data_IF_681218531046
#
_entry.id   IF_681218531046
#
_cell.length_a   1.000
_cell.length_b   1.000
_cell.length_c   1.000
_cell.angle_alpha   90.00
_cell.angle_beta   90.00
_cell.angle_gamma   90.00
#
_symmetry.space_group_name_H-M   'P 1'
#
loop_
_entity.id
_entity.type
_entity.pdbx_description
1 polymer ?
#
# COMPACT_ATOMS: atom_id res chain seq x y z
N UNK A 1 -7.75 -37.19 46.00
CA UNK A 1 -6.81 -37.73 44.50
C UNK A 1 -6.37 -37.06 44.21
N UNK A 2 -5.51 -36.12 44.90
CA UNK A 2 -5.29 -34.88 43.49
C UNK A 2 -3.95 -35.44 42.37
N UNK A 3 -4.29 -34.74 41.49
CA UNK A 3 -3.47 -35.00 40.28
C UNK A 3 -4.51 -33.97 39.08
N UNK A 4 -3.71 -33.48 38.27
CA UNK A 4 -2.52 -32.62 38.07
C UNK A 4 -2.46 -31.41 37.46
N UNK A 5 -1.61 -30.83 37.54
CA UNK A 5 -1.33 -29.38 37.05
C UNK A 5 -0.86 -29.60 35.65
N UNK A 6 -0.93 -29.18 34.48
CA UNK A 6 -0.10 -29.10 33.16
C UNK A 6 0.06 -28.36 32.48
N UNK A 7 1.19 -27.58 33.37
CA UNK A 7 2.31 -26.46 32.58
C UNK A 7 2.26 -25.82 31.56
N UNK A 8 2.09 -24.71 30.71
CA UNK A 8 2.31 -23.52 29.99
C UNK A 8 2.62 -24.71 28.33
N UNK A 9 1.97 -24.06 27.73
CA UNK A 9 2.32 -24.46 26.39
C UNK A 9 2.78 -23.27 25.76
N UNK A 10 3.94 -22.73 26.14
CA UNK A 10 4.41 -20.97 25.19
C UNK A 10 4.51 -20.93 24.14
N UNK A 11 2.88 -21.32 23.53
CA UNK A 11 3.03 -20.96 21.85
C UNK A 11 3.27 -19.50 21.44
N UNK A 12 4.60 -19.38 21.17
CA UNK A 12 5.21 -17.86 20.79
C UNK A 12 4.38 -18.29 19.37
N UNK A 13 3.50 -16.61 19.45
CA UNK A 13 2.80 -16.47 18.11
C UNK A 13 3.78 -15.64 16.44
N UNK A 14 4.57 -17.06 16.18
CA UNK A 14 5.26 -17.06 15.02
C UNK A 14 4.05 -17.20 13.55
N UNK A 15 3.40 -15.99 13.09
CA UNK A 15 2.70 -15.86 11.62
C UNK A 15 1.93 -14.91 12.40
N UNK A 16 2.30 -13.33 11.62
CA UNK A 16 1.63 -12.31 11.45
C UNK A 16 0.43 -12.49 10.70
N UNK A 17 -0.75 -12.94 11.30
CA UNK A 17 -2.17 -13.34 10.92
C UNK A 17 -2.72 -12.20 10.47
N UNK A 18 -2.07 -11.86 8.61
CA UNK A 18 -2.93 -10.96 8.26
C UNK A 18 -4.30 -11.62 7.64
N UNK A 19 -5.39 -10.87 8.52
CA UNK A 19 -6.80 -11.43 8.34
C UNK A 19 -7.03 -11.62 6.96
N UNK A 20 -7.87 -12.70 6.32
CA UNK A 20 -8.13 -12.46 5.40
C UNK A 20 -8.79 -11.01 5.13
N UNK A 21 -8.69 -10.69 3.59
CA UNK A 21 -8.98 -9.11 2.88
C UNK A 21 -10.21 -9.68 2.81
N UNK A 22 -10.78 -8.02 3.03
CA UNK A 22 -12.49 -8.23 3.15
C UNK A 22 -12.74 -7.81 1.46
N UNK A 23 -13.51 -8.75 1.19
CA UNK A 23 -13.82 -8.26 -0.58
C UNK A 23 -13.85 -6.69 -1.06
N UNK A 24 -13.96 -5.76 -0.30
CA UNK A 24 -14.05 -4.55 -0.15
C UNK A 24 -12.10 -4.16 -0.27
N UNK A 25 -11.70 -4.34 1.15
CA UNK A 25 -10.05 -4.32 1.07
C UNK A 25 -9.38 -4.64 -0.17
N UNK A 26 -10.26 -6.31 -0.86
CA UNK A 26 -9.32 -6.31 -1.96
C UNK A 26 -9.44 -5.50 -3.28
N UNK A 27 -10.84 -4.60 -3.29
CA UNK A 27 -10.95 -4.20 -4.09
C UNK A 27 -10.39 -2.72 -4.09
N UNK A 28 -10.12 -2.03 -2.85
CA UNK A 28 -9.61 -1.12 -2.32
C UNK A 28 -7.65 -0.79 -3.05
N UNK A 29 -7.18 -1.77 -2.81
CA UNK A 29 -5.99 -2.60 -2.96
C UNK A 29 -5.96 -2.43 -4.51
N UNK A 30 -6.38 -3.24 -5.42
CA UNK A 30 -6.62 -3.47 -6.69
C UNK A 30 -6.74 -2.35 -6.96
N UNK A 31 -7.39 -1.14 -6.66
CA UNK A 31 -7.49 0.28 -7.42
C UNK A 31 -6.37 1.00 -6.88
N UNK A 32 -5.73 0.61 -5.69
CA UNK A 32 -4.10 1.07 -5.50
C UNK A 32 -3.19 1.04 -6.14
N UNK A 33 -3.39 -0.34 -6.49
CA UNK A 33 -2.41 -1.04 -7.43
C UNK A 33 -2.26 -0.19 -8.81
N UNK A 34 -3.95 -0.39 -9.17
CA UNK A 34 -4.04 0.30 -10.82
C UNK A 34 -3.04 1.82 -11.10
N UNK A 35 -3.77 2.39 -9.99
CA UNK A 35 -3.46 4.08 -9.68
C UNK A 35 -1.89 4.20 -9.53
N UNK A 36 -1.34 3.21 -8.97
CA UNK A 36 0.02 3.62 -8.86
C UNK A 36 0.83 2.99 -10.10
N UNK A 37 -0.15 1.84 -10.65
CA UNK A 37 0.88 1.63 -12.37
C UNK A 37 0.62 2.72 -13.19
N UNK A 38 -0.67 3.52 -13.10
CA UNK A 38 -1.09 4.40 -13.85
C UNK A 38 0.22 5.98 -13.76
N UNK A 39 -0.04 5.71 -12.54
CA UNK A 39 0.78 7.17 -12.49
C UNK A 39 2.33 7.08 -12.72
N UNK A 40 3.04 5.91 -11.90
CA UNK A 40 4.22 5.54 -12.41
C UNK A 40 4.41 5.75 -13.92
N UNK A 41 3.50 5.29 -14.76
CA UNK A 41 4.02 5.07 -16.37
C UNK A 41 3.86 6.18 -16.85
N UNK A 42 3.00 7.39 -16.59
CA UNK A 42 2.60 8.43 -16.58
C UNK A 42 4.15 9.20 -16.46
N UNK A 43 4.91 8.38 -15.01
CA UNK A 43 6.31 9.53 -14.94
C UNK A 43 6.08 11.44 -14.52
N UNK A 44 4.50 11.37 -13.96
CA UNK A 44 4.56 12.62 -13.19
C UNK A 44 5.59 12.98 -12.37
N UNK A 45 5.61 12.47 -11.64
CA UNK A 45 7.01 13.08 -10.61
C UNK A 45 8.33 12.69 -11.27
N UNK A 46 8.73 12.50 -12.38
CA UNK A 46 9.96 12.18 -12.54
C UNK A 46 10.56 11.08 -13.16
N UNK A 47 11.12 10.55 -14.35
CA UNK A 47 11.48 8.87 -14.39
C UNK A 47 12.43 8.31 -13.47
N UNK A 48 13.14 8.92 -12.84
CA UNK A 48 14.16 8.56 -11.73
C UNK A 48 13.50 8.88 -10.41
N UNK A 49 11.94 8.75 -10.38
CA UNK A 49 10.92 8.31 -9.51
C UNK A 49 10.30 7.82 -9.26
N UNK A 50 9.87 6.78 -8.36
CA UNK A 50 9.26 5.75 -8.39
C UNK A 50 7.74 6.09 -7.11
N UNK A 51 6.44 5.73 -7.43
CA UNK A 51 5.04 5.72 -6.12
C UNK A 51 5.53 4.01 -5.71
N UNK A 52 5.52 4.12 -4.32
CA UNK A 52 5.67 2.57 -3.20
C UNK A 52 4.83 2.65 -2.51
N UNK A 53 3.88 1.71 -2.31
CA UNK A 53 2.56 1.58 -1.61
C UNK A 53 3.93 1.39 -0.22
N UNK A 54 3.60 2.08 1.30
CA UNK A 54 3.76 1.77 2.24
C UNK A 54 2.54 1.59 3.53
N UNK A 55 3.13 1.10 4.63
CA UNK A 55 1.81 1.34 5.80
C UNK A 55 2.17 2.52 7.05
N UNK A 56 1.92 3.98 7.20
CA UNK A 56 2.76 4.71 8.09
C UNK A 56 2.45 4.25 9.47
N UNK A 57 3.01 4.44 10.60
CA UNK A 57 3.03 3.90 11.55
C UNK A 57 2.23 5.00 12.37
N UNK A 58 2.51 6.41 12.47
CA UNK A 58 1.58 7.24 12.86
C UNK A 58 0.35 7.57 12.61
N UNK A 59 -0.04 7.43 11.16
CA UNK A 59 -1.47 7.47 11.43
C UNK A 59 -2.81 5.66 11.00
N UNK A 60 -1.23 5.26 11.44
CA UNK A 60 -1.50 3.41 10.96
C UNK A 60 -2.52 3.27 10.02
N UNK A 61 -2.19 3.63 8.61
CA UNK A 61 -3.02 3.76 7.66
C UNK A 61 -2.38 3.27 6.26
N UNK A 62 -2.28 2.99 5.50
CA UNK A 62 -2.03 3.06 4.02
C UNK A 62 -1.28 4.53 3.43
N UNK A 63 -0.30 4.19 3.40
CA UNK A 63 0.56 5.27 3.13
C UNK A 63 1.13 5.23 1.22
N UNK A 64 1.38 6.18 0.41
CA UNK A 64 1.96 6.47 -1.04
C UNK A 64 3.24 6.82 -0.38
N UNK A 65 4.74 6.13 -0.79
CA UNK A 65 6.29 6.82 -0.75
C UNK A 65 6.35 7.15 -1.89
N UNK A 66 7.10 8.46 -2.36
CA UNK A 66 7.83 8.76 -3.27
C UNK A 66 8.92 8.20 -3.08
N UNK A 67 9.68 7.51 -4.12
CA UNK A 67 10.81 7.26 -3.74
C UNK A 67 11.92 7.94 -4.97
N UNK A 68 13.17 7.94 -4.98
CA UNK A 68 13.99 8.01 -5.84
C UNK A 68 14.77 6.66 -6.12
N UNK A 69 14.96 6.29 -7.64
CA UNK A 69 14.95 5.31 -7.91
C UNK A 69 16.78 4.86 -7.72
N UNK A 70 16.93 6.15 -7.86
CA UNK A 70 19.02 6.20 -7.81
C UNK A 70 19.40 6.42 -6.61
N UNK A 71 18.94 6.84 -5.20
CA UNK A 71 19.19 6.98 -4.27
C UNK A 71 18.81 5.87 -3.07
N UNK A 72 17.12 5.78 -3.30
CA UNK A 72 16.53 5.09 -2.57
C UNK A 72 16.00 5.61 -1.68
N UNK A 73 16.15 7.07 -1.44
CA UNK A 73 15.46 8.38 -1.22
C UNK A 73 14.11 8.09 -0.82
N UNK A 74 13.34 8.18 0.29
CA UNK A 74 11.76 9.19 0.04
C UNK A 74 12.02 10.52 0.12
N UNK A 75 11.57 10.99 -1.28
CA UNK A 75 11.46 12.11 -1.52
C UNK A 75 10.35 12.80 -0.66
N UNK A 76 9.20 11.94 -0.68
CA UNK A 76 7.77 12.89 -0.02
C UNK A 76 6.87 11.54 0.34
N UNK A 77 5.79 11.64 1.14
CA UNK A 77 5.12 10.38 1.29
C UNK A 77 3.60 11.52 1.18
N UNK A 78 2.83 10.69 0.78
CA UNK A 78 1.59 11.27 -0.33
C UNK A 78 0.42 10.28 0.13
N UNK A 79 -0.90 10.50 0.34
CA UNK A 79 -2.65 9.59 1.12
C UNK A 79 -2.56 9.20 -0.24
N UNK A 80 -3.18 7.83 -0.04
CA UNK A 80 -3.37 6.85 -1.38
C UNK A 80 -4.66 7.55 -1.86
N UNK A 81 -5.58 8.33 -1.51
CA UNK A 81 -6.56 9.07 -1.78
C UNK A 81 -5.92 9.84 -3.32
N UNK A 82 -5.05 10.79 -2.64
CA UNK A 82 -4.27 11.42 -3.62
C UNK A 82 -3.69 11.24 -5.00
N UNK A 83 -3.35 9.72 -4.80
CA UNK A 83 -2.88 8.76 -6.08
C UNK A 83 -3.98 8.21 -6.80
N UNK A 84 -4.54 7.72 -6.11
CA UNK A 84 -6.12 7.81 -6.61
C UNK A 84 -6.76 8.48 -7.57
N UNK A 85 -6.97 9.77 -7.06
CA UNK A 85 -7.87 11.18 -8.07
C UNK A 85 -6.64 11.09 -9.11
N UNK A 86 -5.02 10.93 -8.81
CA UNK A 86 -4.36 11.18 -10.13
C UNK A 86 -4.19 10.79 -10.94
N UNK A 87 -4.03 8.91 -10.48
CA UNK A 87 -4.43 8.00 -11.88
C UNK A 87 -6.18 8.27 -12.72
N UNK A 88 -7.09 8.74 -11.80
CA UNK A 88 -8.32 8.71 -12.40
C UNK A 88 -8.25 9.70 -13.27
N UNK A 89 -7.97 11.03 -13.01
CA UNK A 89 -7.15 12.24 -13.78
C UNK A 89 -6.45 11.29 -14.89
N UNK A 90 -5.43 10.58 -15.22
CA UNK A 90 -4.98 10.29 -16.03
C UNK A 90 -5.69 9.48 -17.06
N UNK A 91 -6.73 8.97 -16.42
CA UNK A 91 -7.34 7.39 -16.84
C UNK A 91 -8.25 8.19 -17.77
N UNK A 92 -9.04 9.41 -17.63
CA UNK A 92 -10.19 10.83 -18.05
C UNK A 92 -9.51 11.08 -19.46
N UNK A 93 -8.11 11.55 -19.17
CA UNK A 93 -7.23 11.90 -20.30
C UNK A 93 -7.38 11.12 -21.68
N UNK A 94 -7.50 9.27 -21.17
CA UNK A 94 -7.68 8.38 -21.91
C UNK A 94 -9.03 8.04 -22.29
N UNK A 95 -9.81 8.50 -22.36
CA UNK A 95 -11.58 8.48 -22.32
C UNK A 95 -11.95 10.18 -23.36
N UNK A 96 -11.28 11.11 -23.06
CA UNK A 96 -11.47 12.42 -23.68
C UNK A 96 -10.81 13.07 -25.15
N UNK A 97 -10.02 12.12 -25.74
CA UNK A 97 -9.63 12.21 -26.64
C UNK A 97 -9.47 11.20 -28.19
N UNK A 98 -10.88 10.57 -28.99
CA UNK A 98 -10.88 10.20 -29.89
C UNK A 98 -11.91 10.39 -30.48
#
# INVERSE_FOLDING_TARGET
MEIGRMDAVGELPAVSTAAPLTPQQRTEQRQLVQAVQAVNGAQIFGESTELTFAFDRYTKGPVMRLVDKETKEVIRQVPPEYVLRLAEDLGDYSSSGL
#
